data_IF_247897877678
#
_entry.id   IF_247897877678
#
_cell.length_a   1.000
_cell.length_b   1.000
_cell.length_c   1.000
_cell.angle_alpha   90.00
_cell.angle_beta   90.00
_cell.angle_gamma   90.00
#
_symmetry.space_group_name_H-M   'P 1'
#
loop_
_entity.id
_entity.type
_entity.pdbx_description
1 polymer ?
#
# COMPACT_ATOMS: atom_id res chain seq x y z
N UNK A 1 -0.67 8.11 -84.35
CA UNK A 1 -0.01 7.21 -83.19
C UNK A 1 -0.01 8.17 -81.67
N UNK A 2 0.36 9.39 -82.07
CA UNK A 2 0.35 9.99 -80.82
C UNK A 2 -0.69 10.66 -80.29
N UNK A 3 -1.47 10.81 -80.87
CA UNK A 3 -3.30 11.10 -80.48
C UNK A 3 -4.19 10.01 -79.74
N UNK A 4 -3.66 9.08 -79.86
CA UNK A 4 -4.19 7.78 -78.57
C UNK A 4 -3.56 7.60 -77.05
N UNK A 5 -2.50 8.39 -76.60
CA UNK A 5 -1.20 8.04 -75.81
C UNK A 5 -1.81 9.33 -74.67
N UNK A 6 -2.55 10.54 -75.42
CA UNK A 6 -3.18 11.40 -74.11
C UNK A 6 -4.30 10.83 -73.59
N UNK A 7 -5.53 10.30 -74.55
CA UNK A 7 -6.43 10.45 -73.58
C UNK A 7 -6.87 8.92 -72.62
N UNK A 8 -5.48 8.07 -72.68
CA UNK A 8 -5.34 6.86 -71.91
C UNK A 8 -5.15 7.43 -70.08
N UNK A 9 -4.23 8.96 -69.93
CA UNK A 9 -3.62 9.73 -69.04
C UNK A 9 -4.54 10.15 -68.38
N UNK A 10 -5.67 10.54 -68.74
CA UNK A 10 -6.78 11.96 -68.40
C UNK A 10 -7.58 10.59 -67.68
N UNK A 11 -7.68 9.38 -67.73
CA UNK A 11 -8.99 8.69 -67.32
C UNK A 11 -8.20 7.68 -66.52
N UNK A 12 -6.33 7.45 -66.48
CA UNK A 12 -6.36 6.79 -65.43
C UNK A 12 -5.94 8.00 -64.02
N UNK A 13 -6.05 9.07 -64.31
CA UNK A 13 -5.98 10.08 -63.22
C UNK A 13 -7.10 10.55 -61.84
N UNK A 14 -8.15 10.05 -62.89
CA UNK A 14 -9.54 10.36 -62.31
C UNK A 14 -9.67 9.20 -61.24
N UNK A 15 -9.44 7.97 -61.85
CA UNK A 15 -9.79 6.86 -61.34
C UNK A 15 -8.76 6.55 -60.03
N UNK A 16 -7.53 6.79 -59.99
CA UNK A 16 -6.96 7.47 -58.88
C UNK A 16 -7.29 7.72 -57.88
N UNK A 17 -7.77 9.26 -58.22
CA UNK A 17 -8.04 9.86 -57.42
C UNK A 17 -9.47 9.84 -56.58
N UNK A 18 -10.43 8.90 -56.91
CA UNK A 18 -11.54 8.53 -56.33
C UNK A 18 -11.28 6.95 -55.50
N UNK A 19 -10.57 6.52 -55.51
CA UNK A 19 -10.21 5.30 -54.30
C UNK A 19 -9.40 5.62 -53.23
N UNK A 20 -9.19 7.31 -52.85
CA UNK A 20 -8.00 7.82 -51.73
C UNK A 20 -9.60 8.19 -50.50
N UNK A 21 -10.36 7.79 -50.86
CA UNK A 21 -11.43 8.85 -49.56
C UNK A 21 -12.58 7.54 -49.16
N UNK A 22 -12.79 6.44 -48.91
CA UNK A 22 -13.12 5.93 -47.82
C UNK A 22 -13.03 4.72 -47.30
N UNK A 23 -11.96 5.16 -46.23
CA UNK A 23 -11.42 3.97 -45.32
C UNK A 23 -12.69 3.89 -44.25
N UNK A 24 -13.91 3.58 -45.07
CA UNK A 24 -15.13 3.33 -43.78
C UNK A 24 -14.50 1.56 -43.38
N UNK A 25 -13.79 1.77 -41.95
CA UNK A 25 -13.85 0.57 -41.47
C UNK A 25 -14.78 -0.22 -41.21
N UNK A 26 -15.06 -1.77 -42.52
CA UNK A 26 -16.45 -2.26 -41.79
C UNK A 26 -16.85 -2.30 -40.74
N UNK A 27 -17.72 -1.81 -40.15
CA UNK A 27 -18.18 -2.45 -38.66
C UNK A 27 -18.90 -3.77 -38.68
N UNK A 28 -18.30 -4.62 -38.14
CA UNK A 28 -18.29 -6.06 -37.94
C UNK A 28 -19.06 -6.17 -37.02
N UNK A 29 -20.57 -6.53 -37.33
CA UNK A 29 -21.40 -7.19 -36.07
C UNK A 29 -20.67 -8.13 -35.42
N UNK A 30 -20.84 -7.69 -34.17
CA UNK A 30 -20.41 -9.03 -32.92
C UNK A 30 -21.36 -9.79 -32.10
N UNK A 31 -22.49 -9.26 -31.73
CA UNK A 31 -23.51 -10.05 -31.44
C UNK A 31 -24.70 -8.75 -30.97
N UNK A 32 -25.96 -10.02 -30.22
CA UNK A 32 -26.67 -9.09 -29.36
C UNK A 32 -26.76 -9.43 -27.99
N UNK A 33 -27.03 -8.29 -27.42
CA UNK A 33 -27.69 -7.62 -26.07
C UNK A 33 -29.17 -7.87 -25.47
N UNK A 34 -29.68 -8.24 -25.04
CA UNK A 34 -30.77 -9.22 -24.45
C UNK A 34 -31.30 -7.85 -23.10
N UNK A 35 -31.73 -6.96 -23.16
CA UNK A 35 -32.58 -6.64 -21.77
C UNK A 35 -33.84 -7.31 -21.93
N UNK A 36 -34.28 -8.34 -20.65
CA UNK A 36 -35.26 -9.28 -20.39
C UNK A 36 -36.00 -8.21 -20.04
N UNK A 37 -35.90 -7.58 -19.24
CA UNK A 37 -36.04 -6.32 -17.72
C UNK A 37 -37.19 -5.82 -18.49
N UNK A 38 -36.67 -5.07 -19.63
CA UNK A 38 -37.47 -4.23 -20.04
C UNK A 38 -37.76 -4.75 -22.08
N UNK A 39 -37.67 -5.78 -22.17
CA UNK A 39 -37.82 -6.37 -23.68
C UNK A 39 -36.94 -5.69 -24.92
N UNK A 40 -36.26 -5.17 -24.16
CA UNK A 40 -34.94 -4.45 -25.24
C UNK A 40 -33.87 -4.88 -26.05
N UNK A 41 -33.07 -5.02 -27.47
CA UNK A 41 -32.39 -5.40 -28.01
C UNK A 41 -31.22 -4.28 -28.15
N UNK A 42 -30.30 -4.94 -28.32
CA UNK A 42 -28.94 -4.04 -28.55
C UNK A 42 -28.13 -4.87 -29.60
N UNK A 43 -27.77 -3.95 -30.40
CA UNK A 43 -26.12 -4.91 -31.20
C UNK A 43 -25.20 -4.36 -31.36
N UNK A 44 -24.21 -5.24 -30.62
CA UNK A 44 -22.75 -4.76 -30.50
C UNK A 44 -21.89 -5.15 -31.72
N UNK A 45 -21.19 -3.95 -32.11
CA UNK A 45 -20.18 -4.15 -33.00
C UNK A 45 -18.32 -3.91 -32.65
N UNK A 46 -17.67 -4.17 -33.25
CA UNK A 46 -16.55 -4.54 -33.39
C UNK A 46 -15.87 -3.04 -32.44
N UNK A 47 -15.59 -2.19 -33.06
CA UNK A 47 -15.59 -0.74 -33.07
C UNK A 47 -16.10 -0.47 -31.31
N UNK A 48 -16.58 -1.30 -30.86
CA UNK A 48 -17.82 -0.91 -29.62
C UNK A 48 -18.66 -0.34 -29.72
N UNK A 49 -19.45 0.44 -30.60
CA UNK A 49 -20.59 1.22 -30.92
C UNK A 49 -21.54 -0.06 -31.26
N UNK A 50 -22.89 0.75 -30.08
CA UNK A 50 -23.93 0.22 -29.05
C UNK A 50 -25.13 0.16 -30.05
N UNK A 51 -25.75 0.15 -30.68
CA UNK A 51 -27.28 0.36 -31.14
C UNK A 51 -28.30 -0.30 -30.51
N UNK A 52 -29.54 0.42 -29.78
CA UNK A 52 -30.98 -0.66 -29.90
C UNK A 52 -31.54 -0.91 -31.18
N UNK A 53 -31.88 -1.72 -31.48
CA UNK A 53 -32.71 -2.53 -32.53
C UNK A 53 -34.17 -2.08 -32.10
N UNK A 54 -34.69 -1.24 -33.61
CA UNK A 54 -35.53 -0.84 -33.71
C UNK A 54 -35.84 1.28 -33.15
N UNK A 55 -34.81 1.11 -32.51
CA UNK A 55 -34.50 2.38 -32.18
C UNK A 55 -33.18 3.15 -32.10
N UNK A 56 -32.18 3.56 -33.50
CA UNK A 56 -31.10 3.37 -33.96
C UNK A 56 -30.71 4.92 -33.37
N UNK A 57 -31.46 5.90 -32.74
CA UNK A 57 -31.06 7.16 -31.87
C UNK A 57 -30.42 7.20 -30.57
N UNK A 58 -31.01 5.70 -29.82
CA UNK A 58 -30.68 5.28 -28.85
C UNK A 58 -29.16 4.22 -29.29
N UNK A 59 -27.89 4.90 -29.15
CA UNK A 59 -26.81 4.59 -29.29
C UNK A 59 -25.21 5.19 -28.28
N UNK A 60 -24.21 4.31 -28.07
CA UNK A 60 -23.23 5.25 -27.59
C UNK A 60 -22.17 4.16 -27.92
N UNK A 61 -20.71 4.16 -27.24
CA UNK A 61 -19.46 3.42 -27.14
C UNK A 61 -19.27 2.20 -25.73
N UNK A 62 -19.35 1.30 -26.25
CA UNK A 62 -19.47 0.86 -25.35
C UNK A 62 -17.36 0.61 -24.70
N UNK A 63 -17.33 0.50 -23.14
CA UNK A 63 -15.97 0.63 -23.13
C UNK A 63 -15.17 -0.59 -22.42
N UNK A 64 -14.14 -0.91 -22.33
CA UNK A 64 -14.03 -2.14 -21.55
C UNK A 64 -14.00 -1.58 -20.00
N UNK A 65 -14.61 -3.04 -19.44
CA UNK A 65 -14.93 -3.09 -18.19
C UNK A 65 -13.23 -2.33 -17.17
N UNK A 66 -13.50 -1.19 -16.55
CA UNK A 66 -12.35 -0.65 -15.99
C UNK A 66 -11.42 -1.92 -14.85
N UNK A 67 -12.53 -2.42 -13.88
CA UNK A 67 -11.90 -3.14 -12.81
C UNK A 67 -11.53 -4.42 -13.17
N UNK A 68 -11.72 -5.00 -14.17
CA UNK A 68 -11.61 -6.32 -14.77
C UNK A 68 -12.67 -7.75 -14.58
N UNK A 69 -13.67 -6.88 -13.59
CA UNK A 69 -14.40 -7.73 -12.92
C UNK A 69 -15.82 -7.88 -13.86
N UNK A 70 -16.05 -7.08 -14.67
CA UNK A 70 -16.73 -7.12 -15.61
C UNK A 70 -16.42 -7.26 -17.07
N UNK A 71 -16.61 -7.60 -18.12
CA UNK A 71 -15.64 -7.71 -19.46
C UNK A 71 -16.22 -5.87 -20.16
N UNK A 72 -17.56 -5.36 -20.62
CA UNK A 72 -17.64 -4.90 -21.26
C UNK A 72 -18.98 -3.48 -20.19
N UNK A 73 -18.88 -1.80 -20.23
CA UNK A 73 -19.31 -1.42 -19.56
C UNK A 73 -20.51 -0.96 -20.95
N UNK A 74 -21.34 -0.72 -20.48
CA UNK A 74 -21.95 0.03 -21.89
C UNK A 74 -22.58 1.28 -21.59
N UNK A 75 -22.71 2.19 -21.95
CA UNK A 75 -23.57 3.80 -21.94
C UNK A 75 -25.10 3.75 -21.34
N UNK A 76 -25.17 3.97 -20.30
CA UNK A 76 -26.04 4.57 -19.89
C UNK A 76 -26.82 6.07 -19.73
N UNK A 77 -28.01 6.03 -19.64
CA UNK A 77 -28.97 6.93 -20.24
C UNK A 77 -28.68 8.21 -19.17
N UNK A 78 -28.46 7.30 -17.23
CA UNK A 78 -28.19 8.21 -16.54
C UNK A 78 -26.72 7.34 -15.84
N UNK A 79 -25.85 7.92 -16.30
CA UNK A 79 -24.47 7.10 -15.60
C UNK A 79 -24.34 7.08 -14.15
N UNK A 80 -25.17 8.77 -13.30
CA UNK A 80 -25.18 9.18 -12.13
C UNK A 80 -26.46 8.36 -11.13
N UNK A 81 -26.91 7.21 -11.78
CA UNK A 81 -28.05 6.76 -11.05
C UNK A 81 -27.55 4.69 -11.04
N UNK A 82 -27.11 4.57 -12.56
CA UNK A 82 -27.28 3.34 -13.19
C UNK A 82 -26.24 3.41 -14.43
N UNK A 83 -25.25 1.80 -14.06
CA UNK A 83 -24.41 1.48 -14.93
C UNK A 83 -24.70 0.03 -15.31
N UNK A 84 -24.20 0.04 -17.16
CA UNK A 84 -24.13 -1.21 -17.82
C UNK A 84 -23.67 -2.25 -17.84
N UNK A 85 -23.47 -3.39 -17.47
CA UNK A 85 -22.44 -4.53 -18.22
C UNK A 85 -22.14 -5.40 -18.52
N UNK A 86 -21.55 -6.13 -19.12
CA UNK A 86 -21.42 -7.61 -19.62
C UNK A 86 -20.69 -8.03 -18.69
N UNK A 87 -20.94 -9.41 -18.08
CA UNK A 87 -19.96 -10.44 -17.47
C UNK A 87 -19.44 -11.20 -18.40
N UNK A 88 -18.43 -11.89 -17.97
CA UNK A 88 -17.72 -13.16 -18.26
C UNK A 88 -18.57 -14.48 -18.53
N UNK A 89 -19.25 -13.98 -18.38
CA UNK A 89 -20.61 -15.89 -17.89
C UNK A 89 -22.29 -15.62 -18.67
N UNK A 90 -21.91 -14.44 -19.76
CA UNK A 90 -23.27 -14.31 -20.55
C UNK A 90 -24.31 -13.59 -20.04
N UNK A 91 -23.57 -12.94 -18.92
CA UNK A 91 -24.86 -12.21 -18.16
C UNK A 91 -25.08 -10.54 -18.74
N UNK A 92 -25.97 -10.14 -18.87
CA UNK A 92 -26.26 -8.51 -18.85
C UNK A 92 -26.71 -8.07 -17.85
N UNK A 93 -25.91 -7.20 -16.72
CA UNK A 93 -25.95 -6.75 -15.51
C UNK A 93 -26.28 -5.24 -15.28
N UNK A 94 -27.38 -4.57 -14.75
CA UNK A 94 -27.43 -3.37 -14.21
C UNK A 94 -27.25 -3.16 -12.95
N UNK A 95 -26.56 -2.37 -12.88
CA UNK A 95 -26.16 -1.41 -11.34
C UNK A 95 -26.43 0.11 -10.97
N UNK A 96 -27.57 -0.39 -10.09
CA UNK A 96 -28.03 0.85 -9.43
C UNK A 96 -27.49 1.08 -8.64
N UNK A 97 -27.51 2.29 -8.07
CA UNK A 97 -26.83 3.22 -6.98
C UNK A 97 -28.05 2.73 -5.52
N UNK A 98 -29.33 2.39 -5.76
CA UNK A 98 -29.71 2.30 -4.33
C UNK A 98 -30.23 1.06 -4.54
N UNK A 99 -30.33 -0.10 -5.56
CA UNK A 99 -30.58 -1.60 -5.88
C UNK A 99 -29.75 -2.61 -5.91
N UNK A 100 -28.38 -1.95 -6.34
CA UNK A 100 -27.46 -2.55 -6.30
C UNK A 100 -27.25 -3.59 -7.92
N UNK A 101 -26.27 -4.42 -7.87
CA UNK A 101 -26.00 -5.46 -9.26
C UNK A 101 -27.13 -6.32 -9.27
N UNK A 102 -28.06 -6.10 -10.06
CA UNK A 102 -28.93 -7.71 -10.99
C UNK A 102 -28.09 -8.10 -12.36
N UNK A 103 -28.52 -9.21 -12.39
CA UNK A 103 -28.45 -9.89 -14.07
C UNK A 103 -30.39 -9.36 -14.45
N UNK A 104 -29.82 -8.37 -15.63
CA UNK A 104 -31.72 -7.87 -16.01
C UNK A 104 -31.33 -9.05 -17.57
N UNK A 105 -30.25 -9.53 -17.96
CA UNK A 105 -30.58 -10.31 -19.43
C UNK A 105 -29.08 -10.94 -19.53
N UNK A 106 -29.00 -10.85 -21.10
CA UNK A 106 -28.16 -11.71 -21.19
C UNK A 106 -27.50 -11.30 -22.74
N UNK A 107 -26.41 -11.59 -23.28
CA UNK A 107 -25.95 -11.37 -24.74
C UNK A 107 -25.38 -12.97 -25.81
N UNK A 108 -25.18 -12.79 -26.57
CA UNK A 108 -25.12 -14.16 -27.55
C UNK A 108 -24.07 -14.71 -28.47
N UNK A 109 -22.95 -13.92 -27.53
CA UNK A 109 -21.29 -13.57 -28.23
C UNK A 109 -20.33 -14.20 -27.29
N UNK A 110 -19.49 -14.79 -27.66
CA UNK A 110 -18.74 -14.70 -26.90
C UNK A 110 -17.87 -14.00 -25.91
N UNK A 111 -17.23 -13.63 -24.86
CA UNK A 111 -16.40 -12.69 -24.18
C UNK A 111 -15.20 -12.97 -24.67
N UNK A 112 -13.88 -11.89 -24.31
CA UNK A 112 -12.61 -11.88 -24.59
C UNK A 112 -12.39 -13.21 -23.13
N UNK A 113 -11.38 -13.57 -23.32
CA UNK A 113 -10.83 -14.19 -21.91
C UNK A 113 -10.60 -13.28 -20.87
N UNK A 114 -11.20 -13.34 -19.53
CA UNK A 114 -10.91 -12.27 -18.63
C UNK A 114 -9.16 -12.33 -18.35
N UNK A 115 -8.66 -11.40 -17.94
CA UNK A 115 -7.57 -11.25 -17.56
C UNK A 115 -7.37 -11.87 -16.29
N UNK A 116 -6.73 -12.98 -16.69
CA UNK A 116 -6.23 -13.71 -15.34
C UNK A 116 -5.11 -13.61 -14.49
N UNK A 117 -5.20 -12.52 -13.55
CA UNK A 117 -4.03 -12.15 -12.55
C UNK A 117 -4.30 -13.34 -11.47
N UNK A 118 -3.06 -14.38 -11.69
CA UNK A 118 -2.84 -15.29 -11.28
C UNK A 118 -1.81 -14.64 -10.16
N UNK A 119 -2.61 -14.67 -8.67
CA UNK A 119 -2.19 -14.52 -7.59
C UNK A 119 -1.38 -15.97 -7.17
N UNK A 120 -0.19 -15.33 -7.19
CA UNK A 120 0.61 -16.67 -6.67
C UNK A 120 1.25 -15.91 -4.77
N UNK A 121 0.80 -16.85 -3.95
CA UNK A 121 1.22 -16.02 -2.58
C UNK A 121 2.53 -16.87 -2.89
N UNK A 122 3.79 -14.95 -2.52
CA UNK A 122 5.31 -15.82 -2.17
C UNK A 122 5.54 -16.49 -0.89
N UNK A 123 6.20 -17.64 -1.29
CA UNK A 123 6.62 -18.23 -0.33
C UNK A 123 7.87 -17.45 0.65
N UNK A 124 7.51 -17.48 1.73
CA UNK A 124 7.93 -16.74 3.18
C UNK A 124 9.36 -17.59 2.98
N UNK A 125 10.44 -16.96 3.71
CA UNK A 125 12.04 -17.59 4.43
C UNK A 125 11.33 -17.84 5.96
N UNK A 126 11.69 -18.75 6.33
CA UNK A 126 11.05 -18.99 7.93
C UNK A 126 11.51 -18.28 8.79
N UNK A 127 12.91 -17.95 8.62
CA UNK A 127 13.98 -17.42 9.34
C UNK A 127 14.22 -15.48 9.79
N UNK A 128 13.47 -15.23 8.90
CA UNK A 128 13.29 -14.01 8.91
C UNK A 128 11.66 -13.33 9.28
N UNK A 129 11.72 -12.80 10.37
CA UNK A 129 10.25 -12.36 10.83
C UNK A 129 10.49 -11.41 12.85
N UNK A 130 9.25 -10.94 12.62
CA UNK A 130 8.70 -10.46 13.80
C UNK A 130 8.61 -11.09 15.42
N UNK A 131 9.70 -11.02 16.29
CA UNK A 131 8.79 -11.64 17.56
C UNK A 131 7.62 -10.80 18.28
N UNK A 132 6.90 -11.60 18.76
CA UNK A 132 5.89 -11.02 19.35
C UNK A 132 5.95 -11.32 20.90
N UNK A 133 4.65 -10.52 21.74
CA UNK A 133 5.33 -10.46 22.91
C UNK A 133 5.45 -12.20 23.52
N UNK A 134 4.69 -12.91 22.80
CA UNK A 134 4.66 -14.82 23.70
C UNK A 134 5.98 -14.94 23.32
N UNK A 135 7.20 -14.33 22.23
CA UNK A 135 8.35 -15.18 21.67
C UNK A 135 8.27 -15.75 20.67
N UNK A 136 7.11 -15.97 19.90
CA UNK A 136 7.10 -16.39 18.24
C UNK A 136 7.88 -15.34 17.18
N UNK A 137 8.32 -16.05 16.62
CA UNK A 137 8.41 -15.33 15.27
C UNK A 137 7.74 -15.43 13.82
N UNK A 138 6.92 -14.42 13.61
CA UNK A 138 6.18 -14.21 12.28
C UNK A 138 6.90 -13.91 11.44
N UNK A 139 7.12 -14.74 10.17
CA UNK A 139 7.58 -14.00 9.38
C UNK A 139 7.58 -13.36 8.12
N UNK A 140 8.52 -11.91 7.66
CA UNK A 140 8.18 -11.16 7.34
C UNK A 140 8.77 -11.75 5.60
N UNK A 141 8.12 -11.47 4.61
CA UNK A 141 7.81 -11.84 3.01
C UNK A 141 9.06 -11.03 2.03
N UNK A 142 10.19 -11.86 1.40
CA UNK A 142 11.24 -12.51 1.38
C UNK A 142 11.23 -11.31 0.34
N UNK A 143 10.45 -10.79 -0.57
CA UNK A 143 10.78 -10.02 -1.37
C UNK A 143 10.74 -8.48 -1.43
N UNK A 144 10.75 -8.51 -0.28
CA UNK A 144 10.34 -6.95 0.31
C UNK A 144 11.42 -6.53 1.53
N UNK A 145 12.26 -7.40 1.71
CA UNK A 145 13.97 -7.25 2.63
C UNK A 145 15.15 -6.89 1.62
N UNK A 146 15.39 -6.05 2.02
CA UNK A 146 16.93 -6.03 1.24
C UNK A 146 18.10 -6.22 2.38
N UNK A 147 18.43 -7.72 1.39
CA UNK A 147 19.39 -7.92 1.84
C UNK A 147 20.60 -7.47 2.47
N UNK A 148 21.19 -6.68 1.93
CA UNK A 148 22.06 -5.61 2.40
C UNK A 148 21.91 -4.61 3.68
N UNK A 149 20.76 -4.30 3.72
CA UNK A 149 20.54 -3.83 5.58
C UNK A 149 19.29 -4.19 6.16
N UNK A 150 19.75 -5.35 6.84
CA UNK A 150 18.59 -6.34 8.21
C UNK A 150 18.59 -5.56 8.66
N UNK A 151 18.90 -4.38 9.45
CA UNK A 151 18.31 -3.53 11.01
C UNK A 151 17.50 -2.18 9.94
N UNK A 152 16.41 -1.96 11.36
CA UNK A 152 15.94 -0.82 11.11
C UNK A 152 16.74 0.54 11.70
N UNK A 153 15.32 1.57 11.90
CA UNK A 153 15.58 2.95 12.66
C UNK A 153 15.46 2.29 13.89
N UNK A 154 15.98 2.62 15.11
CA UNK A 154 15.24 2.51 16.32
C UNK A 154 14.20 3.29 16.88
N UNK A 155 13.03 2.98 17.59
CA UNK A 155 12.04 3.76 17.86
C UNK A 155 12.52 4.63 18.97
N UNK A 156 13.19 5.76 18.91
CA UNK A 156 13.75 6.54 20.59
C UNK A 156 13.54 8.01 20.06
N UNK A 157 13.67 8.39 21.18
CA UNK A 157 13.18 9.96 21.70
C UNK A 157 13.94 10.58 22.70
N UNK A 158 13.47 12.00 22.74
CA UNK A 158 14.39 12.45 23.47
C UNK A 158 13.38 12.64 25.09
N UNK A 159 14.10 12.89 26.17
CA UNK A 159 14.10 12.96 27.12
C UNK A 159 12.83 14.51 27.45
N UNK A 160 13.14 15.15 26.21
CA UNK A 160 12.18 16.63 26.71
C UNK A 160 10.76 16.24 25.34
N UNK A 161 11.45 15.29 24.62
CA UNK A 161 9.90 15.23 23.73
C UNK A 161 9.20 14.06 24.46
N UNK A 162 9.42 13.30 25.36
CA UNK A 162 9.00 12.55 26.39
C UNK A 162 7.77 12.99 27.40
N UNK A 163 8.67 14.24 28.07
CA UNK A 163 8.02 15.29 29.17
C UNK A 163 6.71 16.13 28.16
N UNK A 164 7.03 16.48 27.21
CA UNK A 164 6.20 17.23 26.36
C UNK A 164 4.98 16.58 26.47
N UNK A 165 4.93 15.16 25.57
CA UNK A 165 4.05 14.03 25.37
C UNK A 165 3.56 13.80 26.86
N UNK A 166 4.29 13.49 28.20
CA UNK A 166 3.67 13.31 29.27
C UNK A 166 2.53 14.63 29.62
N UNK A 167 3.10 15.84 29.35
CA UNK A 167 2.00 16.86 30.45
C UNK A 167 1.02 16.96 29.02
N UNK A 168 1.23 16.81 28.27
CA UNK A 168 0.14 17.03 26.47
C UNK A 168 -0.70 15.75 26.78
N UNK A 169 -0.83 14.79 27.99
CA UNK A 169 -1.56 13.58 27.68
C UNK A 169 -1.93 13.63 29.14
N UNK A 170 -1.57 14.20 30.11
CA UNK A 170 -2.80 14.58 31.30
C UNK A 170 -4.08 15.23 31.02
N UNK A 171 -5.01 14.41 31.77
CA UNK A 171 -6.14 15.30 32.45
C UNK A 171 -6.24 16.21 32.94
N UNK A 172 -7.59 16.68 33.23
CA UNK A 172 -8.21 17.53 34.61
C UNK A 172 -7.85 17.01 35.52
N UNK A 173 -7.89 15.80 35.69
CA UNK A 173 -7.37 14.83 36.90
C UNK A 173 -6.33 15.29 37.48
N UNK A 174 -4.98 15.85 36.56
CA UNK A 174 -3.65 15.07 36.46
C UNK A 174 -3.44 13.35 36.76
N UNK A 175 -4.55 13.20 35.81
CA UNK A 175 -3.89 11.50 35.40
C UNK A 175 -3.46 11.22 33.97
N UNK A 176 -2.71 10.49 33.49
CA UNK A 176 -2.03 10.34 32.40
C UNK A 176 -2.98 9.80 31.34
N UNK A 177 -3.54 9.98 30.46
CA UNK A 177 -4.06 9.48 29.64
C UNK A 177 -2.87 8.44 28.42
N UNK A 178 -2.85 7.15 28.89
CA UNK A 178 -2.15 6.02 28.38
C UNK A 178 -1.97 6.38 26.74
N UNK A 179 -3.04 6.51 26.58
CA UNK A 179 -3.18 5.65 24.78
C UNK A 179 -3.16 7.46 23.77
N UNK A 180 -3.16 8.84 24.31
CA UNK A 180 -2.62 9.82 23.93
C UNK A 180 -1.24 10.22 24.23
N UNK A 181 -0.54 9.20 25.49
CA UNK A 181 0.75 9.48 25.57
C UNK A 181 1.29 8.39 24.91
N UNK A 182 1.28 7.26 24.73
CA UNK A 182 1.64 6.36 23.58
C UNK A 182 1.58 6.63 22.13
N UNK A 183 0.53 7.84 21.44
CA UNK A 183 0.33 8.36 20.46
C UNK A 183 1.26 9.26 20.23
N UNK A 184 1.61 9.85 20.84
CA UNK A 184 2.47 11.04 21.12
C UNK A 184 4.08 10.88 21.05
N UNK A 185 4.33 9.92 21.40
CA UNK A 185 5.61 8.83 21.90
C UNK A 185 6.09 8.01 20.23
N UNK A 186 4.89 7.62 20.17
CA UNK A 186 5.27 6.68 18.55
C UNK A 186 5.74 8.08 17.70
N UNK A 187 4.66 9.17 17.31
CA UNK A 187 4.83 10.68 16.60
C UNK A 187 6.39 11.00 16.96
N UNK A 188 6.56 11.56 17.83
CA UNK A 188 8.23 11.23 18.02
C UNK A 188 9.55 10.35 18.09
N UNK A 189 9.05 9.04 18.09
CA UNK A 189 9.95 7.97 18.51
C UNK A 189 10.09 7.38 16.98
N UNK A 190 9.03 7.53 15.54
CA UNK A 190 8.75 6.88 14.12
C UNK A 190 9.08 7.91 13.09
N UNK A 191 9.62 7.75 12.18
CA UNK A 191 9.76 8.56 11.02
C UNK A 191 8.41 8.48 10.41
N UNK A 192 8.13 9.56 9.24
CA UNK A 192 7.20 10.44 8.68
C UNK A 192 6.00 9.07 8.13
N UNK A 193 6.80 7.98 7.19
CA UNK A 193 5.88 6.91 6.42
C UNK A 193 5.15 6.10 7.86
N UNK A 194 6.55 5.60 9.06
CA UNK A 194 5.79 4.23 10.01
C UNK A 194 5.02 4.91 11.13
N UNK A 195 4.94 6.10 10.99
CA UNK A 195 3.71 7.18 12.06
C UNK A 195 2.13 6.87 11.09
N UNK A 196 2.78 7.29 9.44
CA UNK A 196 1.36 7.02 8.73
C UNK A 196 0.71 6.08 8.61
N UNK A 197 1.49 4.42 8.47
CA UNK A 197 1.25 3.51 8.78
C UNK A 197 0.60 3.17 9.91
N UNK A 198 0.86 3.31 11.09
CA UNK A 198 0.47 3.52 12.31
C UNK A 198 -0.93 4.26 12.52
N UNK A 199 -0.91 5.34 12.46
CA UNK A 199 -2.45 6.23 12.02
C UNK A 199 -3.44 5.19 11.20
N UNK A 200 -2.87 4.18 9.59
CA UNK A 200 -3.75 3.78 8.55
C UNK A 200 -4.64 2.74 9.49
N UNK A 201 -3.82 1.92 10.77
CA UNK A 201 -4.45 0.47 11.23
C UNK A 201 -5.31 1.39 12.60
N UNK A 202 -4.94 2.48 13.15
CA UNK A 202 -5.33 2.91 14.32
C UNK A 202 -6.54 3.56 13.90
N UNK A 203 -6.51 4.26 12.60
CA UNK A 203 -8.09 5.21 12.48
C UNK A 203 -8.87 4.29 11.50
N UNK A 204 -8.93 2.85 11.21
CA UNK A 204 -9.79 2.33 10.11
C UNK A 204 -10.26 1.52 10.70
N UNK A 205 -11.41 1.42 10.39
CA UNK A 205 -12.71 0.69 10.94
C UNK A 205 -12.23 -1.19 10.73
N UNK A 206 -11.69 -1.04 9.38
CA UNK A 206 -11.70 -2.62 8.41
C UNK A 206 -10.68 -2.80 8.41
N UNK A 207 -9.99 -3.98 7.59
CA UNK A 207 -8.66 -5.03 7.38
C UNK A 207 -9.31 -3.75 6.09
N UNK A 208 -9.87 -3.70 5.28
CA UNK A 208 -9.83 -3.16 3.73
C UNK A 208 -9.22 -1.45 3.88
N UNK A 209 -9.66 -1.28 4.69
CA UNK A 209 -9.66 0.30 4.69
C UNK A 209 -8.30 0.29 5.30
N UNK A 210 -7.76 -0.30 5.82
CA UNK A 210 -6.54 -0.48 6.83
C UNK A 210 -5.49 -0.46 5.75
N UNK A 211 -5.68 -1.33 4.69
CA UNK A 211 -5.03 -2.16 3.71
C UNK A 211 -4.59 -0.93 2.36
N UNK A 212 -5.96 -0.19 2.27
CA UNK A 212 -6.22 0.95 1.50
C UNK A 212 -5.12 2.30 1.84
N UNK A 213 -5.42 2.62 2.86
CA UNK A 213 -4.71 3.64 3.93
C UNK A 213 -3.07 3.65 3.44
N UNK A 214 -3.01 2.12 3.52
CA UNK A 214 -1.56 1.67 3.68
C UNK A 214 -0.97 1.64 2.30
N UNK A 215 -1.59 1.56 1.24
CA UNK A 215 -1.37 1.36 -0.53
C UNK A 215 -0.57 2.82 -0.17
N UNK A 216 -1.85 3.66 -0.10
CA UNK A 216 -1.56 5.03 -0.32
C UNK A 216 -0.27 5.82 0.33
N UNK A 217 0.30 4.96 1.58
CA UNK A 217 1.39 5.60 2.56
C UNK A 217 2.36 4.91 1.88
N UNK A 218 2.49 4.18 1.46
CA UNK A 218 3.62 3.38 1.09
C UNK A 218 4.03 3.42 -0.57
N UNK A 219 2.88 3.61 -1.04
CA UNK A 219 3.03 3.73 -2.59
C UNK A 219 3.59 5.06 -3.07
N UNK A 220 3.58 5.02 -4.62
CA UNK A 220 3.97 6.68 -5.11
C UNK A 220 2.66 7.43 -5.17
N UNK A 221 3.01 8.57 -6.01
CA UNK A 221 1.46 9.26 -6.25
C UNK A 221 0.54 8.92 -6.40
N UNK A 222 1.01 8.02 -7.58
CA UNK A 222 -0.05 7.28 -8.10
C UNK A 222 -1.10 6.16 -7.33
N UNK A 223 -0.28 5.46 -6.62
CA UNK A 223 -1.06 4.37 -5.42
C UNK A 223 -1.34 5.01 -4.24
N UNK A 224 -1.27 6.33 -4.20
CA UNK A 224 -1.73 7.20 -3.35
C UNK A 224 -3.35 7.34 -3.46
N UNK A 225 -3.70 8.15 -4.87
CA UNK A 225 -4.55 8.08 -5.60
C UNK A 225 -5.14 7.03 -5.97
N UNK A 226 -5.01 5.78 -6.49
CA UNK A 226 -5.70 4.89 -5.96
C UNK A 226 -6.03 4.56 -5.33
N UNK A 227 -5.23 4.49 -3.81
CA UNK A 227 -5.86 4.19 -2.47
C UNK A 227 -7.10 5.33 -2.46
N UNK A 228 -6.83 6.34 -2.19
CA UNK A 228 -7.75 7.30 -2.03
C UNK A 228 -9.21 6.84 -2.83
N UNK A 229 -9.43 6.46 -4.05
CA UNK A 229 -10.47 6.42 -4.95
C UNK A 229 -11.44 5.37 -4.64
N UNK A 230 -10.31 3.84 -4.25
CA UNK A 230 -10.48 2.71 -3.33
C UNK A 230 -11.17 2.98 -2.62
N UNK A 231 -10.70 3.96 -1.63
CA UNK A 231 -11.47 4.06 -0.16
C UNK A 231 -12.51 4.27 0.06
N UNK A 232 -12.33 5.24 -1.13
CA UNK A 232 -13.84 6.44 -1.25
C UNK A 232 -15.02 5.26 -1.91
N UNK A 233 -14.63 4.50 -2.76
CA UNK A 233 -15.39 3.33 -3.47
C UNK A 233 -15.98 2.35 -2.10
N UNK A 234 -14.95 1.97 -1.18
CA UNK A 234 -14.96 0.77 -0.47
C UNK A 234 -16.08 1.82 1.11
N UNK A 235 -15.77 2.93 1.28
CA UNK A 235 -16.88 3.60 1.94
C UNK A 235 -18.19 4.00 1.55
N UNK A 236 -18.42 3.50 0.11
CA UNK A 236 -19.86 3.87 -0.51
C UNK A 236 -20.32 2.66 -0.65
N UNK A 237 -19.80 1.23 -1.21
CA UNK A 237 -20.19 0.10 -1.74
C UNK A 237 -19.65 -1.03 -0.75
N UNK A 238 -19.05 -0.62 0.58
CA UNK A 238 -17.90 -1.79 1.26
C UNK A 238 -17.78 -2.41 0.77
N UNK A 239 -17.85 -4.18 0.63
CA UNK A 239 -17.34 -5.46 0.06
C UNK A 239 -18.17 -5.94 -1.52
N UNK A 240 -19.27 -4.86 -1.60
CA UNK A 240 -19.86 -5.06 -2.68
C UNK A 240 -19.17 -4.41 -3.92
N UNK A 241 -17.97 -5.23 -4.65
CA UNK A 241 -17.25 -5.02 -5.44
C UNK A 241 -18.23 -4.60 -6.67
N UNK A 242 -19.26 -5.78 -6.85
CA UNK A 242 -19.88 -5.58 -8.11
C UNK A 242 -20.27 -4.13 -8.56
N UNK A 243 -20.23 -3.15 -7.20
CA UNK A 243 -20.32 -1.60 -7.64
C UNK A 243 -19.28 -0.62 -7.92
N UNK A 244 -18.28 -1.46 -7.63
CA UNK A 244 -17.03 -0.13 -7.54
C UNK A 244 -16.72 0.42 -9.12
N UNK A 245 -17.28 -0.39 -10.50
CA UNK A 245 -17.42 0.36 -11.75
C UNK A 245 -18.42 2.01 -11.74
N UNK A 246 -19.25 2.28 -10.76
CA UNK A 246 -20.05 3.38 -10.48
C UNK A 246 -18.99 4.49 -9.94
N UNK A 247 -18.29 4.09 -8.81
CA UNK A 247 -17.22 5.08 -8.11
C UNK A 247 -15.83 5.35 -8.65
N UNK A 248 -15.22 4.23 -9.82
CA UNK A 248 -14.17 4.63 -10.61
C UNK A 248 -14.25 4.93 -11.82
N UNK A 249 -15.31 5.38 -12.19
CA UNK A 249 -16.36 5.78 -13.64
C UNK A 249 -15.42 7.33 -14.33
N UNK A 250 -14.36 7.57 -13.98
CA UNK A 250 -13.30 8.53 -14.34
C UNK A 250 -11.81 8.10 -14.49
N UNK A 251 -11.34 7.39 -14.24
CA UNK A 251 -9.83 7.04 -13.63
C UNK A 251 -10.16 5.23 -14.71
N UNK A 252 -11.04 4.68 -15.08
CA UNK A 252 -11.24 3.92 -16.06
C UNK A 252 -10.29 2.87 -16.69
N UNK A 253 -9.62 3.59 -17.39
CA UNK A 253 -8.40 3.09 -18.37
C UNK A 253 -6.89 3.13 -17.91
N UNK A 254 -6.90 2.89 -16.43
CA UNK A 254 -5.66 3.01 -15.61
C UNK A 254 -5.11 1.68 -15.63
N UNK A 255 -4.47 1.10 -16.31
CA UNK A 255 -3.93 -0.81 -15.95
C UNK A 255 -3.50 -1.31 -14.72
N UNK A 256 -2.87 -0.15 -14.01
CA UNK A 256 -2.57 -0.61 -12.53
C UNK A 256 -3.64 -0.35 -11.74
N UNK A 257 -4.63 0.92 -11.66
CA UNK A 257 -5.69 0.69 -11.22
C UNK A 257 -6.41 -0.53 -11.15
N UNK A 258 -7.01 -0.68 -12.37
CA UNK A 258 -7.36 -2.25 -12.60
C UNK A 258 -6.62 -3.43 -11.76
N UNK A 259 -5.92 -3.54 -11.80
CA UNK A 259 -4.52 -4.61 -11.18
C UNK A 259 -4.96 -3.98 -9.12
N UNK A 260 -4.59 -2.92 -8.82
CA UNK A 260 -4.76 -3.04 -7.59
C UNK A 260 -6.09 -3.09 -6.90
N UNK A 261 -7.17 -2.95 -7.87
CA UNK A 261 -8.81 -3.59 -7.61
C UNK A 261 -9.08 -5.03 -7.61
N UNK A 262 -8.56 -5.68 -8.23
CA UNK A 262 -8.33 -7.18 -8.75
C UNK A 262 -7.91 -7.87 -7.78
N UNK A 263 -6.67 -7.15 -7.10
CA UNK A 263 -6.25 -7.62 -5.92
C UNK A 263 -6.55 -7.67 -4.31
N UNK A 264 -7.02 -6.52 -4.18
CA UNK A 264 -8.07 -6.27 -3.10
C UNK A 264 -9.40 -7.08 -3.21
N UNK A 265 -9.99 -7.23 -4.38
CA UNK A 265 -10.99 -7.98 -4.83
C UNK A 265 -10.99 -9.28 -4.41
N UNK A 266 -9.91 -10.36 -4.83
CA UNK A 266 -9.52 -11.22 -4.35
C UNK A 266 -9.69 -11.76 -3.24
N UNK A 267 -8.84 -10.78 -2.38
CA UNK A 267 -8.36 -11.12 -1.31
C UNK A 267 -9.44 -10.94 -0.06
N UNK A 268 -10.58 -9.74 -0.59
CA UNK A 268 -11.68 -10.01 0.09
C UNK A 268 -12.54 -11.40 0.38
N UNK A 269 -12.69 -12.06 -0.92
CA UNK A 269 -13.41 -13.16 -1.33
C UNK A 269 -13.10 -14.38 -0.30
N UNK A 270 -11.78 -14.25 -0.16
CA UNK A 270 -10.58 -14.98 0.55
C UNK A 270 -10.31 -14.85 2.00
N UNK A 271 -10.50 -13.87 2.65
CA UNK A 271 -10.77 -13.23 4.15
C UNK A 271 -9.39 -12.85 4.34
N UNK A 272 -8.30 -12.55 3.40
CA UNK A 272 -7.30 -12.61 3.31
C UNK A 272 -6.55 -11.17 3.10
N UNK A 273 -7.65 -10.21 2.92
CA UNK A 273 -7.42 -8.74 2.88
C UNK A 273 -6.30 -7.95 3.58
N UNK A 274 -4.94 -8.12 3.56
CA UNK A 274 -3.96 -7.13 4.51
C UNK A 274 -2.92 -6.58 3.02
N UNK A 275 -2.51 -5.17 3.65
CA UNK A 275 -1.39 -4.48 3.01
C UNK A 275 -0.27 -5.72 2.28
N UNK A 276 0.05 -6.68 2.82
CA UNK A 276 1.43 -7.56 2.78
C UNK A 276 0.87 -8.02 1.21
N UNK A 277 -0.21 -8.69 1.23
CA UNK A 277 -1.12 -9.34 0.42
C UNK A 277 -0.81 -8.34 -1.06
N UNK A 278 -1.64 -7.87 -0.81
CA UNK A 278 -1.79 -6.65 -1.74
C UNK A 278 -0.88 -6.05 -2.36
N UNK A 279 -0.05 -5.97 -1.48
CA UNK A 279 1.13 -5.35 -2.32
C UNK A 279 2.02 -6.27 -2.86
N UNK A 280 1.98 -7.43 -2.78
CA UNK A 280 2.68 -8.87 -3.67
C UNK A 280 1.75 -8.95 -4.89
N UNK A 281 0.29 -8.68 -4.88
CA UNK A 281 -0.79 -8.87 -5.48
C UNK A 281 -0.23 -7.86 -7.08
N UNK A 282 -0.46 -6.61 -6.36
CA UNK A 282 -0.45 -5.26 -7.28
C UNK A 282 1.11 -5.24 -7.93
N UNK A 283 2.44 -5.26 -7.04
CA UNK A 283 3.65 -5.16 -7.44
C UNK A 283 4.42 -4.44 -6.36
N UNK A 284 5.17 -5.45 -5.63
CA UNK A 284 6.07 -5.03 -4.20
C UNK A 284 6.94 -3.99 -4.62
N UNK A 285 7.64 -4.13 -6.37
CA UNK A 285 8.06 -2.82 -6.80
C UNK A 285 7.56 -1.29 -6.46
N UNK A 286 6.59 -1.44 -6.68
CA UNK A 286 5.93 -0.50 -6.54
C UNK A 286 5.75 0.55 -5.25
N UNK A 287 5.85 -0.14 -4.27
CA UNK A 287 5.82 0.46 -2.77
C UNK A 287 7.56 0.62 -2.60
N UNK A 288 7.70 1.69 -1.78
CA UNK A 288 8.69 2.01 -0.75
C UNK A 288 9.05 1.02 0.42
N UNK A 289 9.33 -0.06 0.03
CA UNK A 289 9.31 -1.06 0.90
C UNK A 289 10.63 -1.08 1.92
N UNK A 290 11.26 -0.96 2.51
CA UNK A 290 12.07 -0.98 2.95
C UNK A 290 12.01 -1.74 4.52
N UNK A 291 13.05 -2.61 5.37
CA UNK A 291 12.91 -3.58 6.30
C UNK A 291 11.96 -2.89 7.42
N UNK A 292 12.40 -1.23 7.55
CA UNK A 292 11.37 -0.77 9.08
C UNK A 292 9.90 -0.29 8.78
N UNK A 293 9.84 0.13 7.38
CA UNK A 293 8.22 -0.41 6.59
C UNK A 293 7.58 -1.34 6.87
N UNK A 294 8.14 -2.36 6.20
CA UNK A 294 7.57 -3.36 6.79
C UNK A 294 7.52 -3.88 7.71
N UNK A 295 7.94 -4.01 8.87
CA UNK A 295 8.26 -4.20 10.28
C UNK A 295 6.90 -3.83 10.89
N UNK A 296 6.80 -2.03 10.57
CA UNK A 296 5.62 -1.10 10.70
C UNK A 296 4.72 -1.30 10.34
N UNK A 297 4.32 -2.01 9.16
CA UNK A 297 3.00 -2.48 8.43
C UNK A 297 2.59 -3.50 9.52
N UNK A 298 3.38 -4.68 9.65
CA UNK A 298 2.67 -5.83 10.58
C UNK A 298 2.90 -5.78 11.84
N UNK A 299 3.46 -4.82 12.55
CA UNK A 299 3.40 -4.34 13.49
C UNK A 299 2.12 -3.55 13.92
N UNK A 300 1.84 -2.91 13.03
CA UNK A 300 0.72 -2.20 13.29
C UNK A 300 -0.48 -2.96 13.23
N UNK A 301 -0.15 -3.75 11.80
CA UNK A 301 -1.48 -4.87 11.60
C UNK A 301 -1.79 -5.73 13.07
N UNK A 302 -0.71 -6.02 13.76
CA UNK A 302 -0.82 -7.02 14.72
C UNK A 302 -1.15 -6.42 16.17
N UNK A 303 -0.85 -5.20 16.30
CA UNK A 303 -1.62 -4.48 17.45
C UNK A 303 -2.35 -3.79 17.54
N UNK A 304 -3.69 -3.99 16.24
CA UNK A 304 -4.38 -3.38 15.79
C UNK A 304 -4.44 -1.59 16.18
N UNK A 305 -3.46 -1.21 15.87
CA UNK A 305 -2.89 0.43 16.42
C UNK A 305 -2.86 0.72 17.80
N UNK A 306 -2.88 -0.38 18.84
CA UNK A 306 -2.75 -0.05 20.12
C UNK A 306 -1.15 0.09 19.89
N UNK A 307 -1.16 1.56 20.80
CA UNK A 307 0.35 2.52 20.79
C UNK A 307 1.39 1.63 21.65
N UNK A 308 1.26 1.38 22.68
CA UNK A 308 2.14 0.09 23.48
C UNK A 308 2.49 -1.49 22.74
N UNK A 309 1.72 -2.12 22.27
CA UNK A 309 1.73 -2.89 21.62
C UNK A 309 2.21 -3.10 20.22
N UNK A 310 2.74 -1.74 18.97
CA UNK A 310 2.83 -1.38 18.12
C UNK A 310 4.22 -0.92 18.79
N UNK A 311 4.72 -0.21 19.52
CA UNK A 311 6.17 0.10 19.61
C UNK A 311 6.65 -0.85 20.52
N UNK A 312 5.96 -1.77 21.05
CA UNK A 312 7.10 -3.33 21.58
C UNK A 312 7.27 -4.30 20.90
N UNK A 313 6.43 -4.01 19.67
CA UNK A 313 6.37 -5.08 18.05
C UNK A 313 7.73 -4.36 17.22
N UNK A 314 7.54 -2.92 17.06
CA UNK A 314 8.36 -2.33 15.69
C UNK A 314 9.40 -1.39 16.45
N UNK A 315 9.36 -1.24 18.00
CA UNK A 315 10.44 -0.92 18.56
C UNK A 315 11.64 -1.70 19.56
N UNK A 316 10.89 -3.07 19.28
CA UNK A 316 11.50 -4.03 20.09
C UNK A 316 11.54 -3.70 21.44
N UNK A 317 12.32 -4.72 23.01
CA UNK A 317 12.07 -4.89 23.55
C UNK A 317 12.94 -3.71 24.49
N UNK A 318 13.79 -3.24 24.08
CA UNK A 318 14.19 -1.69 24.88
C UNK A 318 13.55 -0.53 24.62
N UNK A 319 12.94 -0.48 23.59
CA UNK A 319 11.90 0.64 23.16
C UNK A 319 10.41 0.57 24.31
N UNK A 320 10.01 -0.61 24.42
CA UNK A 320 8.92 -1.46 24.84
C UNK A 320 9.51 -1.06 26.97
N UNK A 321 10.73 -1.40 27.42
CA UNK A 321 10.99 -1.24 28.57
C UNK A 321 11.00 0.62 29.09
N UNK A 322 11.39 0.85 28.52
CA UNK A 322 11.77 2.32 28.79
C UNK A 322 10.03 3.14 28.52
N UNK A 323 9.49 3.01 27.59
CA UNK A 323 7.86 3.69 27.34
C UNK A 323 7.29 2.82 28.98
N UNK A 324 7.57 1.29 29.22
CA UNK A 324 7.23 0.99 30.66
C UNK A 324 7.49 1.67 31.64
N UNK A 325 8.62 2.48 31.84
CA UNK A 325 9.23 3.40 32.55
C UNK A 325 8.62 4.84 32.63
N UNK A 326 8.15 5.19 31.60
CA UNK A 326 7.22 6.45 31.56
C UNK A 326 6.11 6.16 32.46
N UNK A 327 5.47 5.16 32.48
CA UNK A 327 4.03 5.14 32.54
C UNK A 327 4.63 4.06 34.41
N UNK A 328 4.99 3.87 34.88
CA UNK A 328 5.50 3.13 36.13
C UNK A 328 6.34 4.38 36.76
N UNK A 329 7.30 5.19 36.46
CA UNK A 329 8.23 5.75 37.70
C UNK A 329 7.85 7.07 36.91
N UNK A 330 7.95 7.78 36.01
CA UNK A 330 7.63 9.05 35.10
C UNK A 330 9.09 9.03 34.28
N UNK A 331 8.37 10.50 33.51
CA UNK A 331 9.89 10.80 32.23
C UNK A 331 11.12 11.32 32.99
N UNK A 332 11.90 11.00 32.75
CA UNK A 332 13.30 11.84 32.90
C UNK A 332 13.55 11.03 34.61
N UNK A 333 14.81 12.13 34.71
CA UNK A 333 15.83 11.89 35.94
C UNK A 333 16.54 10.52 35.84
N UNK A 334 16.99 10.31 37.38
CA UNK A 334 17.71 8.76 37.29
C UNK A 334 16.94 7.29 36.88
N UNK A 335 16.07 7.43 37.21
CA UNK A 335 15.22 6.13 37.66
C UNK A 335 13.76 6.19 36.57
N UNK A 336 13.48 7.42 35.67
CA UNK A 336 12.58 7.18 35.07
C UNK A 336 12.45 6.97 33.47
N UNK A 337 11.91 6.81 32.73
CA UNK A 337 12.16 6.77 31.32
C UNK A 337 13.12 8.10 30.40
N UNK A 338 13.72 7.12 29.38
CA UNK A 338 14.15 8.42 28.60
C UNK A 338 15.36 9.94 29.28
N UNK A 339 15.51 9.25 30.68
CA UNK A 339 16.42 10.23 31.71
C UNK A 339 17.72 10.03 31.31
N UNK A 340 18.81 10.37 31.68
CA UNK A 340 20.39 10.67 31.73
C UNK A 340 21.28 8.85 31.94
N UNK A 341 20.17 8.29 32.60
CA UNK A 341 20.70 6.94 32.78
C UNK A 341 19.89 5.49 32.78
N UNK A 342 18.84 5.91 31.47
CA UNK A 342 18.34 5.10 31.31
C UNK A 342 18.93 3.46 30.05
N UNK A 343 18.01 2.82 30.24
CA UNK A 343 18.14 1.60 29.46
C UNK A 343 18.75 1.67 28.44
N UNK A 344 18.37 2.25 27.06
CA UNK A 344 18.94 2.68 26.26
C UNK A 344 19.88 3.02 26.53
N UNK A 345 20.39 3.88 26.63
CA UNK A 345 21.58 5.01 26.59
C UNK A 345 22.75 4.13 27.19
N UNK A 346 22.32 3.08 28.53
CA UNK A 346 23.17 1.88 29.12
C UNK A 346 23.69 1.18 28.18
N UNK A 347 22.85 0.56 26.87
CA UNK A 347 23.20 -0.46 26.55
C UNK A 347 23.65 0.20 25.11
N UNK A 348 23.78 1.31 24.50
CA UNK A 348 24.38 2.09 23.44
C UNK A 348 25.83 2.54 24.06
N UNK A 349 26.03 3.15 25.46
CA UNK A 349 27.45 3.39 26.13
C UNK A 349 27.98 1.99 26.10
N UNK A 350 27.77 1.18 26.20
CA UNK A 350 28.28 -0.72 26.45
C UNK A 350 28.75 -0.28 25.34
N UNK A 351 27.75 -0.51 24.11
CA UNK A 351 28.20 -0.85 22.88
C UNK A 351 29.89 -0.21 22.20
N UNK A 352 29.53 1.34 22.53
CA UNK A 352 30.58 2.53 22.53
C UNK A 352 31.97 2.17 23.25
N UNK A 353 31.88 2.17 24.19
CA UNK A 353 33.05 1.25 24.83
C UNK A 353 33.20 -0.67 24.21
N UNK A 354 32.95 -1.34 24.06
CA UNK A 354 33.30 -2.08 23.48
C UNK A 354 33.63 -2.14 21.97
N UNK A 355 33.18 -0.99 21.00
CA UNK A 355 33.88 -0.76 19.71
C UNK A 355 34.59 0.09 20.03
N UNK A 356 35.19 1.06 21.20
CA UNK A 356 36.39 2.15 21.05
C UNK A 356 37.41 1.03 21.77
N UNK A 357 37.40 -0.27 22.23
CA UNK A 357 38.50 -0.81 22.58
C UNK A 357 39.08 -1.91 21.81
N UNK A 358 37.83 -2.13 20.57
CA UNK A 358 38.38 -2.46 19.60
C UNK A 358 39.06 -1.72 18.14
N UNK A 359 38.76 -0.86 17.92
CA UNK A 359 39.16 0.02 16.73
C UNK A 359 39.91 1.08 17.33
N UNK A 360 39.87 1.32 18.72
CA UNK A 360 40.30 2.19 19.23
C UNK A 360 39.85 3.77 19.11
N UNK A 361 39.80 4.43 20.54
CA UNK A 361 38.98 6.01 20.94
C UNK A 361 39.02 6.68 19.37
N UNK A 362 39.94 7.08 18.51
CA UNK A 362 40.39 8.03 17.70
C UNK A 362 39.96 7.55 16.43
N UNK A 363 39.16 6.59 16.79
CA UNK A 363 38.50 5.59 15.08
C UNK A 363 37.18 6.79 14.42
N UNK A 364 37.87 7.35 13.19
CA UNK A 364 35.92 7.46 13.13
C UNK A 364 34.51 7.11 13.13
N UNK A 365 34.54 5.81 13.68
CA UNK A 365 33.54 4.59 13.84
C UNK A 365 33.08 5.31 14.83
N UNK A 366 34.39 5.07 16.05
CA UNK A 366 34.01 5.01 17.40
C UNK A 366 33.74 6.75 17.61
N UNK A 367 34.42 7.36 17.46
CA UNK A 367 33.81 9.20 17.73
C UNK A 367 32.48 9.13 17.11
N UNK A 368 32.23 8.47 15.77
CA UNK A 368 31.17 9.34 15.14
C UNK A 368 30.15 8.50 16.31
N UNK A 369 30.23 7.04 16.82
CA UNK A 369 28.97 6.32 17.41
C UNK A 369 29.29 7.02 18.62
N UNK A 370 30.36 7.83 19.43
CA UNK A 370 30.12 8.24 20.92
C UNK A 370 29.33 9.56 20.84
N UNK A 371 29.58 10.35 19.50
CA UNK A 371 28.93 11.82 18.98
C UNK A 371 27.57 11.96 19.75
N UNK A 372 27.11 10.47 19.16
CA UNK A 372 25.57 10.31 18.55
C UNK A 372 24.97 9.61 19.46
N UNK A 373 25.80 9.24 20.30
CA UNK A 373 25.10 8.66 21.86
C UNK A 373 24.90 9.77 22.67
N UNK A 374 25.59 10.88 22.89
CA UNK A 374 25.94 12.15 23.18
C UNK A 374 25.02 12.94 22.72
N UNK A 375 24.86 12.86 21.89
CA UNK A 375 23.57 13.82 20.79
C UNK A 375 22.46 13.30 21.43
N UNK A 376 22.04 12.13 21.64
CA UNK A 376 20.88 11.00 21.76
C UNK A 376 20.41 12.17 23.56
N UNK A 377 21.19 12.09 24.12
CA UNK A 377 20.96 12.47 25.44
C UNK A 377 20.78 14.55 25.68
N UNK A 378 21.33 14.72 24.51
CA UNK A 378 20.59 16.31 24.73
C UNK A 378 19.66 16.78 23.42
N UNK A 379 19.87 16.14 22.19
CA UNK A 379 19.17 16.87 20.72
C UNK A 379 17.69 16.59 21.02
N UNK A 380 16.85 16.62 19.99
CA UNK A 380 15.71 17.00 19.56
C UNK A 380 15.11 15.43 18.51
N UNK A 381 14.83 14.58 18.96
CA UNK A 381 13.90 13.52 18.87
C UNK A 381 14.66 12.75 17.64
N UNK A 382 13.94 12.20 16.42
CA UNK A 382 13.68 11.13 15.63
C UNK A 382 14.60 11.71 14.97
N UNK A 383 14.17 12.93 13.98
CA UNK A 383 15.17 13.74 12.76
C UNK A 383 16.32 13.63 12.61
N UNK A 384 17.30 13.22 13.86
CA UNK A 384 18.52 14.01 13.60
C UNK A 384 19.36 12.45 13.35
N UNK A 385 20.87 13.02 12.48
CA UNK A 385 21.84 11.93 12.10
C UNK A 385 21.65 11.04 12.82
N UNK A 386 21.73 10.82 13.97
CA UNK A 386 22.24 9.75 14.97
C UNK A 386 21.12 8.55 15.01
N UNK A 387 19.59 8.45 14.72
CA UNK A 387 19.45 7.14 13.89
C UNK A 387 20.15 6.96 13.06
N UNK A 388 20.43 7.48 12.03
CA UNK A 388 20.79 7.02 10.37
C UNK A 388 21.63 6.42 11.20
N UNK A 389 22.73 7.20 11.64
CA UNK A 389 24.44 6.93 12.00
C UNK A 389 24.25 5.62 12.72
N UNK A 390 22.88 5.03 14.01
CA UNK A 390 23.24 3.68 14.64
C UNK A 390 23.09 2.69 13.37
N UNK A 391 21.52 2.72 12.70
CA UNK A 391 21.48 1.95 11.79
C UNK A 391 22.97 2.05 10.72
N UNK A 392 23.66 2.60 10.62
CA UNK A 392 24.78 2.72 9.06
C UNK A 392 25.36 2.07 9.93
N UNK A 393 25.85 2.49 11.24
CA UNK A 393 27.07 1.76 12.07
C UNK A 393 26.95 -0.06 12.47
N UNK A 394 25.46 0.12 12.75
CA UNK A 394 25.37 -1.30 12.83
C UNK A 394 25.55 -2.13 11.47
N UNK A 395 24.98 -2.16 10.09
CA UNK A 395 25.00 -2.40 9.07
C UNK A 395 26.19 -2.88 8.66
N UNK A 396 27.37 -1.54 9.05
CA UNK A 396 28.62 -2.15 8.19
C UNK A 396 29.66 -2.70 9.68
N UNK A 397 29.00 -2.64 10.78
CA UNK A 397 29.87 -3.55 12.50
C UNK A 397 29.65 -4.92 11.17
N UNK A 398 28.61 -5.41 10.74
CA UNK A 398 28.03 -6.42 10.30
C UNK A 398 28.93 -6.97 9.07
N UNK A 399 29.21 -5.89 8.36
CA UNK A 399 30.11 -6.10 7.31
C UNK A 399 31.41 -6.35 7.56
N UNK A 400 32.21 -5.87 8.87
CA UNK A 400 33.62 -6.55 8.92
C UNK A 400 33.75 -7.54 9.61
N UNK A 401 32.82 -8.82 10.16
CA UNK A 401 33.21 -9.95 10.10
C UNK A 401 34.19 -10.02 11.45
N UNK A 402 33.97 -11.62 11.75
CA UNK A 402 34.90 -11.88 12.99
C UNK A 402 34.04 -12.01 14.26
N UNK A 403 35.29 -12.22 15.42
CA UNK A 403 34.69 -11.77 16.50
C UNK A 403 33.50 -10.45 16.92
N UNK A 404 33.48 -9.56 16.21
CA UNK A 404 32.54 -8.77 16.21
C UNK A 404 31.25 -9.04 16.15
N UNK A 405 30.98 -10.09 15.25
CA UNK A 405 29.68 -10.58 14.65
C UNK A 405 29.18 -11.18 15.97
N UNK A 406 29.94 -12.42 16.71
CA UNK A 406 29.97 -12.64 18.01
C UNK A 406 29.90 -12.03 19.34
N UNK A 407 30.21 -11.14 19.24
CA UNK A 407 29.86 -9.94 20.93
C UNK A 407 28.63 -9.10 20.14
N UNK A 408 28.43 -8.85 19.03
CA UNK A 408 27.07 -8.13 18.56
C UNK A 408 25.81 -9.21 18.67
N UNK A 409 26.43 -10.19 17.97
CA UNK A 409 25.28 -11.70 18.25
C UNK A 409 24.57 -11.93 19.63
N UNK A 410 25.74 -11.41 20.66
CA UNK A 410 25.25 -11.55 22.36
C UNK A 410 24.78 -10.69 23.29
N UNK A 411 24.18 -9.55 22.24
CA UNK A 411 23.62 -8.17 22.83
C UNK A 411 22.63 -7.70 21.93
N UNK A 412 22.39 -8.45 20.72
CA UNK A 412 21.38 -8.50 19.89
C UNK A 412 20.68 -9.03 20.07
N UNK A 413 19.94 -10.07 21.03
CA UNK A 413 18.91 -10.80 21.62
C UNK A 413 17.79 -9.68 22.42
N UNK A 414 19.07 -8.83 22.76
CA UNK A 414 18.49 -7.78 24.07
C UNK A 414 17.68 -6.46 22.65
N UNK A 415 18.21 -6.40 21.88
CA UNK A 415 18.00 -5.15 20.60
C UNK A 415 17.55 -5.96 19.53
N UNK A 416 16.46 -6.85 20.02
CA UNK A 416 15.84 -7.73 18.52
C UNK A 416 15.06 -6.48 18.30
N UNK A 417 14.60 -6.17 17.26
CA UNK A 417 14.05 -5.41 15.98
C UNK A 417 13.01 -5.78 15.69
#
# INVERSE_FOLDING_TARGET
MKTLITKVKCFLGIIIFLFTSVSFSAQNYVGKIFDQLRGQVFSLYDNGLVVQDGNPGNRGFAQRDPSGMMFLRLPAVNPYRNAYFLDYRGNFIEIDYALGSRVIGKYDFQPPAPLTVIYQPVQTNPNIGIMTASGNVTPIPVNLVNKDQPFGDVMITSEQAAVNCYNQSLTSGNQLNQSAFGDCMIANMTGRKENEVYKCVKNSATVEEQTLCMVGVMGGSKEQQYAQTLAKCYREFGTDYSKYPLCLAGEVSDPELQKLVSCVKQQAQTGQVNFMNTAMCYGADKFNLNTEATIAVQCAATSGGQPYVFVGCAGGQLTAMELNKCLTIGVGGDKGCFGKNNTIVRTLNSLGQEISQHFGPNNDIVRNFNNVVQDFTTGPGYNHEAVKLLRNTGNELRKAGGNIEREVRKVLPRIKW
#
